data_IF_149309155872
#
_entry.id   IF_149309155872
#
_cell.length_a   1.000
_cell.length_b   1.000
_cell.length_c   1.000
_cell.angle_alpha   90.00
_cell.angle_beta   90.00
_cell.angle_gamma   90.00
#
_symmetry.space_group_name_H-M   'P 1'
#
loop_
_entity.id
_entity.type
_entity.pdbx_description
1 polymer ?
#
# COMPACT_ATOMS: atom_id res chain seq x y z
N UNK A 1 -19.58 35.61 -37.83
CA UNK A 1 -19.60 34.05 -38.43
C UNK A 1 -19.66 33.36 -37.85
N UNK A 2 -21.19 32.34 -38.04
CA UNK A 2 -21.63 31.19 -37.17
C UNK A 2 -21.01 30.17 -36.75
N UNK A 3 -21.28 29.94 -35.42
CA UNK A 3 -19.80 29.07 -34.81
C UNK A 3 -20.60 27.51 -34.69
N UNK A 4 -21.88 27.71 -34.58
CA UNK A 4 -22.55 25.78 -33.83
C UNK A 4 -24.02 26.57 -34.17
N UNK A 5 -24.53 25.17 -34.94
CA UNK A 5 -26.29 24.98 -34.97
C UNK A 5 -26.57 24.22 -33.74
N UNK A 6 -27.64 24.53 -32.86
CA UNK A 6 -28.73 23.29 -32.25
C UNK A 6 -29.54 23.30 -32.39
N UNK A 7 -30.30 22.00 -32.25
CA UNK A 7 -31.74 21.78 -32.72
C UNK A 7 -33.02 23.02 -32.65
N UNK A 8 -32.27 23.86 -31.65
CA UNK A 8 -33.57 25.22 -31.26
C UNK A 8 -32.27 26.46 -30.81
N UNK A 9 -31.42 26.73 -31.27
CA UNK A 9 -30.29 28.01 -31.51
C UNK A 9 -29.51 27.85 -31.94
N UNK A 10 -29.39 28.81 -32.07
CA UNK A 10 -28.06 29.47 -33.10
C UNK A 10 -26.57 30.50 -32.51
N UNK A 11 -25.63 29.87 -32.22
CA UNK A 11 -24.62 30.54 -31.59
C UNK A 11 -23.69 31.09 -32.30
N UNK A 12 -23.66 32.91 -32.16
CA UNK A 12 -23.26 33.74 -33.32
C UNK A 12 -21.76 34.21 -32.43
N UNK A 13 -20.75 34.26 -32.97
CA UNK A 13 -19.16 34.89 -32.37
C UNK A 13 -19.31 36.11 -33.22
N UNK A 14 -18.82 37.83 -32.19
CA UNK A 14 -18.86 38.77 -32.70
C UNK A 14 -17.30 38.84 -32.40
N UNK A 15 -15.94 40.00 -33.14
CA UNK A 15 -14.80 39.64 -32.89
C UNK A 15 -14.61 39.84 -31.96
N UNK A 16 -14.93 40.70 -30.89
CA UNK A 16 -14.19 41.18 -30.01
C UNK A 16 -14.48 39.93 -28.71
N UNK A 17 -15.50 39.08 -28.73
CA UNK A 17 -15.82 37.71 -28.29
C UNK A 17 -14.65 36.41 -28.32
N UNK A 18 -14.34 36.53 -29.62
CA UNK A 18 -13.48 35.62 -30.21
C UNK A 18 -11.79 35.95 -29.61
N UNK A 19 -11.68 37.88 -29.67
CA UNK A 19 -10.07 38.13 -29.22
C UNK A 19 -10.34 37.46 -27.47
N UNK A 20 -11.09 37.79 -26.58
CA UNK A 20 -11.34 37.26 -25.19
C UNK A 20 -10.95 36.00 -25.65
N UNK A 21 -11.64 35.15 -25.76
CA UNK A 21 -11.19 34.16 -26.22
C UNK A 21 -10.25 32.89 -26.32
N UNK A 22 -9.52 33.71 -27.29
CA UNK A 22 -8.23 33.63 -27.84
C UNK A 22 -7.12 34.24 -26.52
N UNK A 23 -7.24 35.45 -25.88
CA UNK A 23 -6.46 35.49 -24.65
C UNK A 23 -6.98 34.41 -23.45
N UNK A 24 -7.68 34.02 -23.28
CA UNK A 24 -8.28 33.13 -22.15
C UNK A 24 -7.68 31.81 -22.35
N UNK A 25 -8.14 31.03 -23.77
CA UNK A 25 -6.94 30.11 -23.81
C UNK A 25 -5.86 29.96 -23.59
N UNK A 26 -5.36 31.14 -24.32
CA UNK A 26 -3.57 31.21 -24.30
C UNK A 26 -2.84 31.26 -22.74
N UNK A 27 -4.45 32.18 -21.73
CA UNK A 27 -3.75 32.14 -20.15
C UNK A 27 -3.94 30.84 -19.46
N UNK A 28 -5.06 30.14 -19.87
CA UNK A 28 -4.92 28.92 -19.71
C UNK A 28 -3.87 28.49 -19.56
N UNK A 29 -3.17 28.11 -21.00
CA UNK A 29 -2.14 27.69 -21.68
C UNK A 29 -1.05 27.55 -20.52
N UNK A 30 -0.67 29.03 -20.52
CA UNK A 30 0.67 29.31 -19.61
C UNK A 30 -0.07 28.84 -18.32
N UNK A 31 -1.10 29.03 -17.66
CA UNK A 31 -1.28 28.92 -15.89
C UNK A 31 -0.63 27.05 -15.99
N UNK A 32 -1.19 26.18 -17.61
CA UNK A 32 -1.10 24.69 -17.14
C UNK A 32 0.04 24.23 -17.04
N UNK A 33 1.07 24.95 -18.03
CA UNK A 33 2.43 24.64 -17.93
C UNK A 33 3.32 25.24 -17.10
N UNK A 34 2.90 26.26 -16.15
CA UNK A 34 3.30 26.51 -14.86
C UNK A 34 3.24 25.64 -14.34
N UNK A 35 2.05 25.42 -13.84
CA UNK A 35 1.41 24.13 -12.97
C UNK A 35 2.56 22.83 -12.89
N UNK A 36 2.52 22.71 -14.42
CA UNK A 36 3.25 21.85 -14.83
C UNK A 36 4.88 21.66 -14.51
N UNK A 37 5.57 22.80 -14.66
CA UNK A 37 6.62 23.28 -14.02
C UNK A 37 7.28 22.85 -12.60
N UNK A 38 6.22 23.82 -11.80
CA UNK A 38 6.10 23.21 -10.46
C UNK A 38 6.00 22.44 -9.96
N UNK A 39 5.15 21.29 -10.47
CA UNK A 39 5.28 20.02 -10.56
C UNK A 39 6.92 19.25 -10.51
N UNK A 40 7.35 19.54 -11.39
CA UNK A 40 8.41 18.57 -12.26
C UNK A 40 9.50 19.24 -10.99
N UNK A 41 9.36 20.39 -10.69
CA UNK A 41 10.57 20.98 -9.65
C UNK A 41 10.29 20.27 -8.33
N UNK A 42 9.10 19.81 -7.90
CA UNK A 42 8.58 19.13 -6.67
C UNK A 42 9.70 17.82 -6.61
N UNK A 43 9.57 17.31 -7.60
CA UNK A 43 10.50 16.21 -7.71
C UNK A 43 11.94 16.43 -7.68
N UNK A 44 12.41 17.26 -8.00
CA UNK A 44 13.52 17.54 -8.51
C UNK A 44 14.32 18.04 -6.38
N UNK A 45 13.47 18.78 -5.90
CA UNK A 45 13.45 18.86 -4.63
C UNK A 45 13.38 17.37 -3.69
N UNK A 46 12.29 16.26 -4.45
CA UNK A 46 12.26 15.27 -3.24
C UNK A 46 13.03 14.03 -3.75
N UNK A 47 13.63 14.21 -4.85
CA UNK A 47 14.56 12.93 -4.93
C UNK A 47 15.62 12.51 -4.09
N UNK A 48 16.46 13.92 -3.56
CA UNK A 48 17.16 13.24 -3.53
C UNK A 48 17.29 13.26 -1.44
N UNK A 49 16.13 13.09 -1.19
CA UNK A 49 15.73 12.13 0.25
C UNK A 49 14.71 11.23 -0.39
N UNK A 50 14.92 10.95 -1.30
CA UNK A 50 14.33 9.18 -1.70
C UNK A 50 14.86 8.59 -1.21
N UNK A 51 16.01 8.16 -0.70
CA UNK A 51 16.34 7.25 0.10
C UNK A 51 16.28 6.75 1.29
N UNK A 52 15.63 8.23 2.06
CA UNK A 52 16.00 7.98 3.18
C UNK A 52 14.23 7.95 3.73
N UNK A 53 13.38 8.59 3.07
CA UNK A 53 12.38 7.94 2.89
C UNK A 53 11.46 6.59 2.58
N UNK A 54 11.97 5.73 1.78
CA UNK A 54 12.37 4.52 1.44
C UNK A 54 12.63 3.67 2.63
N UNK A 55 13.83 4.23 3.52
CA UNK A 55 14.02 3.90 4.61
C UNK A 55 13.30 3.76 5.76
N UNK A 56 12.86 5.11 5.48
CA UNK A 56 11.50 5.42 7.02
C UNK A 56 10.16 4.57 6.44
N UNK A 57 10.12 4.16 5.14
CA UNK A 57 8.88 3.08 4.59
C UNK A 57 8.92 1.80 5.30
N UNK A 58 10.66 1.59 5.06
CA UNK A 58 10.56 0.19 5.00
C UNK A 58 10.60 -0.14 6.57
N UNK A 59 11.47 0.91 7.72
CA UNK A 59 11.22 0.67 8.98
C UNK A 59 9.90 0.54 9.76
N UNK A 60 8.59 1.78 8.71
CA UNK A 60 7.27 1.58 9.12
C UNK A 60 7.01 0.14 8.85
N UNK A 61 7.05 -0.20 7.73
CA UNK A 61 6.12 -1.65 7.29
C UNK A 61 7.01 -2.98 8.19
N UNK A 62 8.35 -2.96 8.60
CA UNK A 62 8.72 -4.05 9.66
C UNK A 62 8.30 -3.82 11.11
N UNK A 63 7.50 -2.49 11.56
CA UNK A 63 7.28 -2.15 12.72
C UNK A 63 5.59 -2.88 12.61
N UNK A 64 4.80 -2.51 11.54
CA UNK A 64 3.49 -2.93 11.09
C UNK A 64 3.92 -4.47 11.70
N UNK A 65 4.64 -5.04 10.75
CA UNK A 65 4.79 -6.79 10.69
C UNK A 65 4.76 -7.46 12.10
N UNK A 66 5.99 -6.37 12.88
CA UNK A 66 5.74 -7.29 14.15
C UNK A 66 4.87 -6.64 15.28
N UNK A 67 4.08 -5.41 14.80
CA UNK A 67 2.88 -5.19 15.84
C UNK A 67 1.84 -6.33 15.73
N UNK A 68 1.85 -6.01 14.21
CA UNK A 68 0.60 -7.54 13.84
C UNK A 68 1.03 -8.90 14.53
N UNK A 69 2.77 -9.48 14.05
CA UNK A 69 3.09 -10.96 14.97
C UNK A 69 2.68 -10.58 16.36
N UNK A 70 2.73 -9.79 17.54
CA UNK A 70 2.34 -9.59 18.70
C UNK A 70 0.81 -9.41 19.38
N UNK A 71 0.27 -8.95 18.23
CA UNK A 71 -1.19 -8.27 18.46
C UNK A 71 -1.72 -10.15 18.02
N UNK A 72 -1.60 -10.44 17.23
CA UNK A 72 -1.73 -12.03 16.95
C UNK A 72 -1.27 -13.43 18.08
N UNK A 73 0.01 -13.00 18.51
CA UNK A 73 0.60 -14.00 19.31
C UNK A 73 -0.29 -13.85 20.56
N UNK A 74 -0.61 -12.57 21.03
CA UNK A 74 -1.31 -12.53 22.19
C UNK A 74 -3.05 -12.72 21.87
N UNK A 75 -3.92 -12.15 21.17
CA UNK A 75 -4.99 -12.54 20.80
C UNK A 75 -5.37 -14.00 20.43
N UNK A 76 -4.59 -15.15 19.74
CA UNK A 76 -4.19 -16.36 19.34
C UNK A 76 -3.43 -17.09 21.03
N UNK A 77 -3.26 -16.35 22.10
CA UNK A 77 -2.14 -17.08 22.79
C UNK A 77 -1.14 -17.95 22.04
N UNK A 78 -0.10 -17.92 21.27
CA UNK A 78 0.83 -18.36 20.90
C UNK A 78 2.22 -18.22 21.81
N UNK A 79 2.96 -19.03 21.40
CA UNK A 79 4.32 -19.09 22.65
C UNK A 79 5.41 -18.53 21.54
N UNK A 80 6.80 -18.37 22.15
CA UNK A 80 7.93 -17.77 21.20
C UNK A 80 8.25 -19.35 21.00
N UNK A 81 8.69 -19.66 19.84
CA UNK A 81 9.40 -20.67 19.70
C UNK A 81 10.69 -20.98 20.22
N UNK A 82 11.50 -21.78 21.05
CA UNK A 82 13.12 -21.83 20.81
C UNK A 82 14.13 -22.95 20.25
N UNK A 83 15.28 -22.53 19.40
CA UNK A 83 15.37 -22.90 18.70
C UNK A 83 16.55 -23.85 19.27
N UNK A 84 16.82 -24.85 18.49
CA UNK A 84 18.15 -25.98 18.99
C UNK A 84 19.20 -25.99 17.46
N UNK A 85 20.74 -26.65 18.43
CA UNK A 85 21.63 -26.43 16.79
C UNK A 85 20.95 -28.32 16.41
N UNK A 86 20.33 -29.39 16.96
CA UNK A 86 20.22 -30.32 16.38
C UNK A 86 18.92 -30.46 15.78
N UNK A 87 18.65 -30.98 14.40
CA UNK A 87 17.69 -31.60 13.58
C UNK A 87 15.99 -32.23 14.74
N UNK A 88 15.26 -31.27 15.21
CA UNK A 88 14.01 -32.10 15.70
C UNK A 88 13.12 -31.06 15.79
N UNK A 89 12.18 -31.21 15.94
CA UNK A 89 10.47 -30.86 15.99
C UNK A 89 9.98 -31.32 17.37
N UNK A 90 9.64 -30.30 18.63
CA UNK A 90 8.88 -30.81 19.65
C UNK A 90 7.85 -29.74 20.11
N UNK A 91 6.63 -30.11 19.60
CA UNK A 91 5.83 -29.68 20.15
C UNK A 91 4.70 -30.31 20.86
N UNK A 92 4.39 -29.27 22.30
CA UNK A 92 3.38 -29.19 23.05
C UNK A 92 2.69 -28.60 22.98
N UNK A 93 0.88 -29.48 23.03
CA UNK A 93 -0.32 -28.57 22.99
C UNK A 93 -0.36 -27.84 21.74
N UNK A 94 -0.04 -28.40 20.38
CA UNK A 94 -0.21 -27.77 19.11
C UNK A 94 -1.22 -28.33 18.62
N UNK A 95 -1.80 -26.81 18.51
CA UNK A 95 -2.89 -26.34 17.39
C UNK A 95 -2.70 -25.91 15.87
N UNK A 96 -3.73 -26.41 14.93
CA UNK A 96 -3.84 -25.85 13.64
C UNK A 96 -4.16 -24.61 13.86
N UNK A 97 -3.35 -23.43 13.31
CA UNK A 97 -3.97 -22.01 13.39
C UNK A 97 -4.86 -21.15 12.37
N UNK A 98 -5.22 -22.52 11.21
CA UNK A 98 -6.39 -21.99 10.44
C UNK A 98 -7.71 -22.67 11.52
N UNK A 99 -7.32 -24.53 11.41
CA UNK A 99 -8.77 -24.88 11.75
C UNK A 99 -9.16 -24.68 12.82
N UNK A 100 -8.68 -24.28 14.01
CA UNK A 100 -8.90 -23.58 15.61
C UNK A 100 -10.09 -22.49 15.30
N UNK A 101 -9.61 -21.45 13.95
CA UNK A 101 -10.53 -20.27 13.89
C UNK A 101 -11.77 -20.55 12.96
N UNK A 102 -11.49 -21.61 12.29
CA UNK A 102 -12.91 -21.84 11.71
C UNK A 102 -13.79 -22.53 12.43
N UNK A 103 -13.43 -23.86 13.29
CA UNK A 103 -13.73 -24.91 13.86
C UNK A 103 -15.17 -23.83 15.01
N UNK A 104 -16.04 -24.21 15.26
CA UNK A 104 -17.71 -23.79 16.50
C UNK A 104 -16.93 -25.11 17.36
N UNK A 105 -16.49 -25.73 17.44
CA UNK A 105 -16.48 -26.63 18.79
C UNK A 105 -14.41 -26.46 19.16
N UNK A 106 -14.18 -26.56 20.22
CA UNK A 106 -13.19 -26.92 21.02
C UNK A 106 -11.58 -27.60 20.05
N UNK A 107 -10.61 -27.12 19.46
CA UNK A 107 -9.71 -28.19 18.97
C UNK A 107 -9.01 -28.74 19.88
N UNK A 108 -8.69 -29.90 19.99
CA UNK A 108 -7.76 -31.03 20.72
C UNK A 108 -6.59 -30.59 20.49
N UNK A 109 -5.69 -30.07 20.98
CA UNK A 109 -4.41 -29.98 21.27
C UNK A 109 -3.51 -31.41 21.02
N UNK A 110 -2.71 -31.84 20.14
CA UNK A 110 -1.79 -32.67 19.75
C UNK A 110 -0.19 -32.12 20.32
N UNK A 111 0.45 -33.13 20.97
CA UNK A 111 2.08 -33.54 21.57
C UNK A 111 2.54 -34.01 19.96
N UNK A 112 3.38 -33.76 19.88
CA UNK A 112 4.48 -33.85 18.92
C UNK A 112 5.53 -34.41 18.87
N UNK A 113 6.73 -35.05 18.86
CA UNK A 113 8.15 -35.44 19.06
C UNK A 113 8.87 -36.11 18.10
N UNK A 114 9.56 -35.10 17.25
CA UNK A 114 10.44 -35.93 16.10
C UNK A 114 11.92 -35.32 16.19
N UNK A 115 12.35 -36.31 16.26
CA UNK A 115 14.31 -36.22 16.70
C UNK A 115 14.80 -37.10 15.99
N UNK A 116 15.93 -37.08 15.27
CA UNK A 116 16.59 -37.86 14.61
C UNK A 116 17.47 -38.10 15.29
N UNK A 117 17.14 -39.96 15.49
CA UNK A 117 18.05 -40.86 16.14
C UNK A 117 19.48 -40.92 15.50
N UNK A 118 20.54 -40.33 16.08
CA UNK A 118 21.59 -40.59 15.68
C UNK A 118 22.07 -42.60 16.08
N UNK A 119 21.47 -42.97 14.81
CA UNK A 119 21.64 -44.54 14.90
C UNK A 119 21.22 -45.27 13.31
N UNK A 120 21.66 -45.19 12.57
CA UNK A 120 21.70 -46.29 11.69
C UNK A 120 22.69 -45.05 10.29
#
# INVERSE_FOLDING_TARGET
MRRQTLKNAERYIIPELKEYEDKVLTSKGKALALEKQLYDELFDLLLPHLADLQQSANALAELDVLVNLAERAWTLNYTCPTFTDKPGIRITEGRHPVVEQVLNEPFIANRSICRRSAGC
#
